data_IF_539175276183
#
_entry.id   IF_539175276183
#
_cell.length_a   1.000
_cell.length_b   1.000
_cell.length_c   1.000
_cell.angle_alpha   90.00
_cell.angle_beta   90.00
_cell.angle_gamma   90.00
#
_symmetry.space_group_name_H-M   'P 1'
#
loop_
_entity.id
_entity.type
_entity.pdbx_description
1 polymer ?
#
# COMPACT_ATOMS: atom_id res chain seq x y z
N UNK A 1 -18.10 -6.36 46.93
CA UNK A 1 -17.57 -5.89 45.88
C UNK A 1 -16.73 -7.41 44.73
N UNK A 2 -16.73 -7.38 43.32
CA UNK A 2 -17.70 -6.67 42.50
C UNK A 2 -17.42 -7.69 41.12
N UNK A 3 -17.90 -8.93 40.78
CA UNK A 3 -17.63 -9.56 39.37
C UNK A 3 -18.08 -8.90 38.67
N UNK A 4 -18.70 -7.68 38.29
CA UNK A 4 -19.35 -6.45 37.31
C UNK A 4 -17.94 -5.88 36.93
N UNK A 5 -16.99 -5.45 38.13
CA UNK A 5 -15.90 -4.62 37.39
C UNK A 5 -14.59 -5.40 36.70
N UNK A 6 -15.06 -6.64 37.38
CA UNK A 6 -13.77 -7.60 36.51
C UNK A 6 -14.06 -7.88 35.04
N UNK A 7 -15.28 -7.83 34.58
CA UNK A 7 -15.57 -7.99 33.16
C UNK A 7 -15.59 -6.42 32.60
N UNK A 8 -15.64 -5.86 33.43
CA UNK A 8 -15.99 -3.75 32.54
C UNK A 8 -14.35 -4.26 32.14
N UNK A 9 -13.22 -4.18 33.33
CA UNK A 9 -12.21 -3.83 33.06
C UNK A 9 -11.48 -4.79 31.46
N UNK A 10 -11.61 -6.11 31.82
CA UNK A 10 -11.72 -6.70 30.43
C UNK A 10 -12.39 -6.41 29.18
N UNK A 11 -13.27 -5.92 29.57
CA UNK A 11 -13.88 -5.63 27.89
C UNK A 11 -13.33 -4.05 27.97
N UNK A 12 -12.86 -3.12 28.76
CA UNK A 12 -12.32 -2.04 28.38
C UNK A 12 -11.37 -2.02 27.38
N UNK A 13 -10.11 -2.89 28.06
CA UNK A 13 -8.63 -3.19 28.03
C UNK A 13 -8.85 -4.06 26.45
N UNK A 14 -9.60 -4.94 26.05
CA UNK A 14 -9.74 -5.80 25.16
C UNK A 14 -10.36 -4.68 23.69
N UNK A 15 -11.23 -3.58 23.83
CA UNK A 15 -11.41 -2.55 23.24
C UNK A 15 -10.55 -1.22 22.78
N UNK A 16 -9.36 -1.13 23.83
CA UNK A 16 -8.45 -0.22 23.77
C UNK A 16 -7.34 -1.37 22.88
N UNK A 17 -7.33 -2.36 23.24
CA UNK A 17 -5.86 -2.92 22.20
C UNK A 17 -6.52 -3.15 21.17
N UNK A 18 -7.84 -3.43 20.66
CA UNK A 18 -8.43 -2.96 19.46
C UNK A 18 -8.72 -1.88 18.57
N UNK A 19 -8.59 -0.49 19.37
CA UNK A 19 -8.14 0.55 19.15
C UNK A 19 -6.42 0.78 18.62
N UNK A 20 -5.69 0.38 19.31
CA UNK A 20 -4.05 0.76 19.10
C UNK A 20 -4.09 -0.38 17.74
N UNK A 21 -4.74 -1.52 17.74
CA UNK A 21 -4.11 -2.60 16.37
C UNK A 21 -4.92 -1.77 15.44
N UNK A 22 -5.79 -1.49 15.54
CA UNK A 22 -6.83 -0.54 13.92
C UNK A 22 -5.70 0.46 13.78
N UNK A 23 -4.61 1.21 14.79
CA UNK A 23 -4.60 2.21 14.33
C UNK A 23 -3.31 2.17 14.04
N UNK A 24 -2.41 0.91 14.79
CA UNK A 24 -1.18 0.46 13.71
C UNK A 24 -1.51 -0.09 12.00
N UNK A 25 -2.64 -0.84 12.15
CA UNK A 25 -2.61 -1.24 10.81
C UNK A 25 -2.94 -0.18 9.67
N UNK A 26 -3.75 1.24 10.12
CA UNK A 26 -4.12 2.45 9.15
C UNK A 26 -2.57 3.07 8.83
N UNK A 27 -1.41 3.11 10.04
CA UNK A 27 -0.31 3.71 9.88
C UNK A 27 0.86 2.80 8.55
N UNK A 28 0.48 1.27 8.83
CA UNK A 28 1.14 0.50 8.11
C UNK A 28 0.17 0.67 6.58
N UNK A 29 -0.67 0.83 6.37
CA UNK A 29 -1.51 0.60 4.68
C UNK A 29 -0.70 2.28 4.42
N UNK A 30 -1.21 3.59 5.10
CA UNK A 30 -0.66 4.39 4.62
C UNK A 30 0.61 4.53 4.51
N UNK A 31 1.93 4.11 4.98
CA UNK A 31 3.36 3.56 4.77
C UNK A 31 3.50 3.18 3.09
N UNK A 32 2.39 1.89 2.98
CA UNK A 32 2.47 1.02 1.91
C UNK A 32 2.21 1.38 1.09
N UNK A 33 0.83 2.46 0.87
CA UNK A 33 0.40 3.16 -0.18
C UNK A 33 1.63 4.19 -0.54
N UNK A 34 2.07 5.13 0.35
CA UNK A 34 2.93 5.95 0.26
C UNK A 34 4.54 5.01 -1.07
N UNK A 35 4.52 4.46 -0.31
CA UNK A 35 5.78 3.47 -1.18
C UNK A 35 5.29 3.02 -2.52
N UNK A 36 4.61 2.60 -3.04
CA UNK A 36 3.90 1.77 -3.53
C UNK A 36 3.52 2.79 -5.21
N UNK A 37 2.89 3.96 -4.39
CA UNK A 37 2.92 5.38 -5.56
C UNK A 37 4.71 6.06 -5.68
N UNK A 38 5.42 5.62 -4.79
CA UNK A 38 6.79 6.76 -5.22
C UNK A 38 7.27 5.56 -6.39
N UNK A 39 7.08 3.92 -6.40
CA UNK A 39 7.63 3.39 -6.64
C UNK A 39 7.33 3.21 -8.43
N UNK A 40 5.92 3.39 -8.79
CA UNK A 40 4.71 3.66 -9.65
C UNK A 40 4.64 4.71 -10.19
N UNK A 41 5.69 5.47 -10.10
CA UNK A 41 5.46 7.65 -9.99
C UNK A 41 5.35 7.19 -11.86
N UNK A 42 6.73 6.76 -12.32
CA UNK A 42 6.54 7.03 -14.09
C UNK A 42 6.53 6.00 -14.56
N UNK A 43 5.90 5.81 -16.23
CA UNK A 43 5.66 4.99 -16.37
C UNK A 43 6.17 4.74 -18.23
N UNK A 44 7.13 4.13 -18.70
CA UNK A 44 7.61 3.78 -19.74
C UNK A 44 6.25 4.02 -20.90
N UNK A 45 6.49 4.31 -22.10
CA UNK A 45 4.72 4.45 -23.06
C UNK A 45 5.91 3.35 -23.90
N UNK A 46 6.77 3.03 -23.84
CA UNK A 46 7.49 2.23 -25.21
C UNK A 46 6.90 0.74 -24.98
N UNK A 47 7.01 0.48 -23.47
CA UNK A 47 7.16 -0.99 -22.68
C UNK A 47 5.74 -0.92 -21.81
N UNK A 48 5.60 0.04 -21.44
CA UNK A 48 4.65 -0.08 -20.07
C UNK A 48 5.41 -0.24 -18.59
N UNK A 49 6.71 -0.51 -18.93
CA UNK A 49 7.51 -0.43 -16.95
C UNK A 49 7.48 0.49 -16.81
N UNK A 50 7.22 0.36 -15.30
CA UNK A 50 7.25 1.50 -13.64
C UNK A 50 8.25 1.77 -13.84
N UNK A 51 8.70 3.17 -13.60
CA UNK A 51 10.39 3.67 -12.83
C UNK A 51 9.66 4.44 -11.55
N UNK A 52 10.61 4.15 -10.64
CA UNK A 52 10.64 5.01 -9.71
C UNK A 52 11.19 6.68 -9.35
N UNK A 53 12.01 6.57 -10.90
CA UNK A 53 12.79 7.90 -10.61
C UNK A 53 12.61 8.47 -12.46
N UNK A 54 12.59 9.91 -12.11
CA UNK A 54 12.21 10.46 -13.73
C UNK A 54 14.03 10.46 -14.26
N UNK A 55 14.66 9.30 -14.59
CA UNK A 55 16.21 9.41 -14.91
C UNK A 55 16.40 9.76 -16.56
N UNK A 56 15.32 10.12 -17.04
CA UNK A 56 15.36 10.04 -18.18
C UNK A 56 14.99 9.12 -18.94
N UNK A 57 15.21 7.79 -18.85
CA UNK A 57 15.47 6.44 -19.82
C UNK A 57 14.63 5.57 -18.97
N UNK A 58 14.30 4.70 -19.44
CA UNK A 58 13.57 3.54 -18.89
C UNK A 58 14.57 2.41 -18.93
N UNK A 59 14.38 1.56 -17.44
CA UNK A 59 15.39 0.75 -16.95
C UNK A 59 15.53 -0.46 -17.78
N UNK A 60 14.18 -0.29 -18.59
CA UNK A 60 13.98 -1.68 -18.89
C UNK A 60 14.37 -2.17 -20.85
N UNK A 61 13.44 -0.68 -21.10
CA UNK A 61 13.78 -0.68 -23.01
C UNK A 61 15.05 0.01 -22.92
N UNK A 62 15.24 1.00 -22.50
CA UNK A 62 16.09 1.97 -22.53
C UNK A 62 16.18 2.87 -23.20
N UNK A 63 14.56 3.27 -23.09
CA UNK A 63 14.10 4.24 -24.34
C UNK A 63 13.70 5.42 -23.23
N UNK A 64 14.61 6.60 -24.07
CA UNK A 64 13.48 7.94 -23.00
C UNK A 64 11.72 8.31 -22.78
N UNK A 65 10.91 7.22 -23.71
CA UNK A 65 9.98 7.93 -23.28
C UNK A 65 9.25 7.84 -22.06
N UNK A 66 9.84 8.08 -20.81
CA UNK A 66 9.16 8.34 -19.66
C UNK A 66 8.08 9.19 -19.34
N UNK A 67 6.90 8.98 -18.66
CA UNK A 67 6.14 10.12 -18.22
C UNK A 67 5.70 9.53 -17.28
N UNK A 68 4.73 10.36 -16.13
CA UNK A 68 3.95 10.27 -15.21
C UNK A 68 3.12 9.04 -15.22
N UNK A 69 2.89 8.63 -14.80
CA UNK A 69 1.78 7.62 -14.25
C UNK A 69 0.89 8.34 -13.38
N UNK A 70 -0.67 7.85 -14.65
CA UNK A 70 -1.76 8.35 -13.71
C UNK A 70 -2.29 7.83 -12.23
N UNK A 71 -3.17 8.81 -11.76
CA UNK A 71 -3.59 7.89 -10.45
C UNK A 71 -4.36 6.71 -10.61
N UNK A 72 -5.27 6.46 -11.95
CA UNK A 72 -5.35 5.20 -12.07
C UNK A 72 -4.49 4.15 -12.35
N UNK A 73 -4.15 4.42 -13.14
CA UNK A 73 -2.64 3.61 -13.93
C UNK A 73 -2.42 2.77 -13.10
N UNK A 74 -1.75 3.41 -11.70
CA UNK A 74 -0.78 2.62 -10.16
C UNK A 74 -2.06 2.30 -9.48
N UNK A 75 -3.42 3.18 -9.42
CA UNK A 75 -4.64 1.89 -8.61
C UNK A 75 -4.53 0.65 -8.96
N UNK A 76 -5.06 1.04 -10.62
CA UNK A 76 -5.31 -0.80 -11.06
C UNK A 76 -4.12 -1.84 -11.26
N UNK A 77 -2.68 -1.62 -11.20
CA UNK A 77 -1.75 -1.98 -11.25
C UNK A 77 -1.29 -2.76 -9.96
N UNK A 78 -1.51 -1.76 -8.52
CA UNK A 78 -1.77 -2.41 -7.22
C UNK A 78 -2.25 -3.29 -6.98
N UNK A 79 -3.85 -3.02 -7.79
CA UNK A 79 -4.95 -4.00 -7.34
C UNK A 79 -4.85 -5.71 -8.11
N UNK A 80 -4.01 -5.04 -9.10
CA UNK A 80 -3.60 -6.62 -9.88
C UNK A 80 -2.87 -7.45 -9.40
N UNK A 81 -1.60 -6.55 -8.38
CA UNK A 81 -0.71 -7.07 -8.06
C UNK A 81 -1.21 -8.03 -6.33
N UNK A 82 -2.22 -6.93 -5.60
CA UNK A 82 -3.22 -7.97 -4.59
C UNK A 82 -3.52 -9.15 -4.97
N UNK A 83 -4.17 -8.92 -6.14
CA UNK A 83 -4.81 -10.31 -6.40
C UNK A 83 -4.26 -11.33 -7.02
N UNK A 84 -3.12 -11.22 -7.64
CA UNK A 84 -2.11 -12.06 -8.20
C UNK A 84 -1.27 -12.74 -6.99
N UNK A 85 -0.98 -12.26 -6.16
CA UNK A 85 -0.82 -12.35 -4.16
C UNK A 85 -1.24 -13.45 -3.95
N UNK A 86 -2.56 -13.10 -3.91
CA UNK A 86 -4.04 -13.53 -3.45
C UNK A 86 -4.53 -15.06 -3.67
N UNK A 87 -3.89 -15.21 -5.30
CA UNK A 87 -4.43 -15.89 -5.96
C UNK A 87 -3.51 -17.25 -6.16
N UNK A 88 -1.92 -16.87 -5.62
CA UNK A 88 -0.96 -18.05 -5.46
C UNK A 88 -0.41 -18.42 -3.90
N UNK A 89 -1.30 -17.72 -2.60
CA UNK A 89 -1.59 -17.71 -1.27
C UNK A 89 -2.55 -19.46 -1.10
#
# INVERSE_FOLDING_TARGET
MSFLNEFGYIFYNYGFDLKKKQKRIRKYNKKKWKLQNKLLKYICNNCGAYNHLDQGYCGICKTSHLRKATKDEREQTIALFENLIKSKS
#
